data_IF_807115995305
#
_entry.id   IF_807115995305
#
_cell.length_a   1.000
_cell.length_b   1.000
_cell.length_c   1.000
_cell.angle_alpha   90.00
_cell.angle_beta   90.00
_cell.angle_gamma   90.00
#
_symmetry.space_group_name_H-M   'P 1'
#
loop_
_entity.id
_entity.type
_entity.pdbx_description
1 polymer ?
#
# COMPACT_ATOMS: atom_id res chain seq x y z
N UNK A 1 -4.20 -15.22 -4.02
CA UNK A 1 -3.73 -16.45 -2.88
C UNK A 1 -2.48 -17.12 -3.50
N UNK A 2 -1.18 -16.96 -2.11
CA UNK A 2 -0.20 -17.50 -2.37
C UNK A 2 -0.18 -18.20 -1.64
N UNK A 3 0.65 -19.41 -2.17
CA UNK A 3 0.90 -20.70 -1.04
C UNK A 3 2.14 -20.76 -1.27
N UNK A 4 2.61 -20.77 0.49
CA UNK A 4 4.13 -20.86 0.40
C UNK A 4 4.35 -22.00 0.55
N UNK A 5 4.11 -23.43 0.27
CA UNK A 5 4.57 -24.66 0.20
C UNK A 5 3.48 -25.62 -0.37
N UNK A 6 3.42 -25.56 -2.36
CA UNK A 6 2.33 -26.07 -2.72
C UNK A 6 2.53 -27.34 -2.88
N UNK A 7 3.13 -28.40 -2.47
CA UNK A 7 3.72 -29.49 -2.27
C UNK A 7 2.71 -29.78 -1.13
N UNK A 8 1.91 -29.57 -0.17
CA UNK A 8 1.19 -29.96 0.74
C UNK A 8 0.15 -30.00 0.00
N UNK A 9 -0.42 -29.29 -0.62
CA UNK A 9 -1.54 -29.69 -1.55
C UNK A 9 -2.03 -31.16 -2.17
N UNK A 10 -0.57 -31.82 -2.44
CA UNK A 10 -1.08 -33.17 -2.53
C UNK A 10 -1.01 -34.40 -1.30
N UNK A 11 -0.93 -33.21 -0.36
CA UNK A 11 -1.75 -34.56 1.23
C UNK A 11 -2.95 -34.21 1.53
N UNK A 12 -3.60 -33.00 0.47
CA UNK A 12 -5.11 -33.09 -0.16
C UNK A 12 -5.44 -34.33 -0.33
N UNK A 13 -4.65 -35.37 -1.02
CA UNK A 13 -5.37 -36.26 -1.80
C UNK A 13 -5.28 -37.45 -0.87
N UNK A 14 -4.39 -38.02 0.22
CA UNK A 14 -4.35 -39.17 0.66
C UNK A 14 -5.19 -38.58 1.59
N UNK A 15 -5.73 -37.63 2.05
CA UNK A 15 -6.31 -36.98 3.94
C UNK A 15 -7.98 -37.27 3.21
N UNK A 16 -8.16 -36.39 1.94
CA UNK A 16 -9.39 -36.78 1.47
C UNK A 16 -9.82 -38.22 1.07
N UNK A 17 -9.22 -39.07 0.56
CA UNK A 17 -9.30 -40.42 0.62
C UNK A 17 -9.13 -41.63 1.77
N UNK A 18 -8.43 -40.84 2.57
CA UNK A 18 -8.74 -41.30 3.94
C UNK A 18 -10.07 -41.21 4.62
N UNK A 19 -10.75 -39.90 4.77
CA UNK A 19 -12.08 -39.37 4.91
C UNK A 19 -13.22 -40.17 3.88
N UNK A 20 -12.84 -40.20 3.17
CA UNK A 20 -14.17 -40.92 2.37
C UNK A 20 -13.76 -42.68 2.77
N UNK A 21 -12.60 -43.60 3.01
CA UNK A 21 -12.66 -44.70 3.34
C UNK A 21 -13.05 -44.69 4.79
N UNK A 22 -12.87 -43.88 5.64
CA UNK A 22 -13.67 -43.76 6.77
C UNK A 22 -15.06 -44.00 7.12
N UNK A 23 -15.39 -42.96 5.76
CA UNK A 23 -16.77 -43.04 5.82
C UNK A 23 -17.44 -43.90 5.03
N UNK A 24 -16.97 -44.69 4.42
CA UNK A 24 -17.51 -46.09 3.53
C UNK A 24 -17.33 -47.17 4.87
N UNK A 25 -16.39 -46.95 5.70
CA UNK A 25 -15.94 -48.15 6.31
C UNK A 25 -16.65 -48.04 7.70
N UNK A 26 -17.29 -46.95 8.44
CA UNK A 26 -18.17 -46.88 9.18
C UNK A 26 -19.69 -47.31 9.43
N UNK A 27 -19.79 -48.50 9.88
CA UNK A 27 -20.86 -48.85 9.95
C UNK A 27 -21.58 -48.67 11.60
N UNK A 28 -21.56 -46.70 11.40
CA UNK A 28 -22.62 -46.36 12.66
C UNK A 28 -23.76 -46.39 12.39
N UNK A 29 -24.64 -46.85 13.74
CA UNK A 29 -26.28 -47.15 13.64
C UNK A 29 -26.50 -46.14 13.41
N UNK A 30 -26.33 -44.88 13.12
CA UNK A 30 -26.70 -43.75 13.00
C UNK A 30 -27.53 -43.39 11.74
N UNK A 31 -28.76 -42.62 11.93
CA UNK A 31 -29.50 -42.04 10.50
C UNK A 31 -28.68 -41.33 9.39
N UNK A 32 -29.21 -41.54 8.32
CA UNK A 32 -28.39 -41.31 7.42
C UNK A 32 -27.82 -40.09 7.06
N UNK A 33 -28.66 -39.19 7.36
CA UNK A 33 -28.50 -37.43 7.62
C UNK A 33 -27.55 -37.13 8.80
N UNK A 34 -27.48 -37.86 9.76
CA UNK A 34 -26.15 -37.57 10.79
C UNK A 34 -25.00 -38.35 10.05
N UNK A 35 -24.99 -38.80 9.87
CA UNK A 35 -23.61 -39.53 9.22
C UNK A 35 -23.28 -38.68 7.69
N UNK A 36 -24.00 -38.30 7.45
CA UNK A 36 -23.68 -37.49 5.98
C UNK A 36 -23.08 -35.85 6.51
N UNK A 37 -23.48 -35.30 7.28
CA UNK A 37 -23.53 -34.36 8.88
C UNK A 37 -21.89 -34.70 9.31
N UNK A 38 -21.89 -35.74 9.98
CA UNK A 38 -20.42 -36.00 10.13
C UNK A 38 -19.43 -35.99 9.27
N UNK A 39 -19.45 -36.79 8.33
CA UNK A 39 -18.62 -36.96 7.06
C UNK A 39 -18.17 -35.54 6.71
N UNK A 40 -20.07 -34.55 6.12
CA UNK A 40 -19.07 -33.20 5.76
C UNK A 40 -18.16 -32.34 6.53
N UNK A 41 -18.46 -32.57 8.28
CA UNK A 41 -17.90 -31.73 9.10
C UNK A 41 -16.25 -32.05 9.26
N UNK A 42 -16.00 -33.75 9.02
CA UNK A 42 -14.94 -34.28 8.88
C UNK A 42 -13.86 -33.80 7.48
N UNK A 43 -14.94 -33.46 6.42
CA UNK A 43 -13.67 -33.57 5.56
C UNK A 43 -13.82 -32.31 5.76
N UNK A 44 -14.94 -30.90 6.27
CA UNK A 44 -14.01 -29.53 6.15
C UNK A 44 -12.72 -29.40 7.28
N UNK A 45 -12.81 -29.82 8.67
CA UNK A 45 -11.88 -29.78 9.35
C UNK A 45 -10.54 -30.16 8.67
N UNK A 46 -10.67 -30.99 7.73
CA UNK A 46 -9.38 -31.92 7.49
C UNK A 46 -8.75 -31.09 6.16
N UNK A 47 -9.79 -29.97 5.55
CA UNK A 47 -9.46 -29.50 4.59
C UNK A 47 -8.84 -27.97 5.00
N UNK A 48 -9.65 -27.71 6.07
CA UNK A 48 -9.13 -26.39 6.87
C UNK A 48 -7.71 -26.64 7.20
N UNK A 49 -7.56 -28.38 7.63
CA UNK A 49 -6.26 -28.42 8.65
C UNK A 49 -4.98 -28.35 7.10
N UNK A 50 -5.34 -29.56 5.96
CA UNK A 50 -4.61 -29.37 5.14
C UNK A 50 -4.67 -27.79 3.83
N UNK A 51 -5.31 -26.70 4.45
CA UNK A 51 -4.98 -25.58 3.99
C UNK A 51 -3.71 -24.51 4.84
N UNK A 52 -4.41 -24.92 6.17
CA UNK A 52 -3.55 -24.23 7.16
C UNK A 52 -2.20 -24.78 7.11
N UNK A 53 -1.58 -26.05 6.87
CA UNK A 53 -0.28 -26.68 6.36
C UNK A 53 -0.05 -26.27 5.38
N UNK A 54 -0.42 -25.87 4.11
CA UNK A 54 -0.23 -25.57 2.95
C UNK A 54 0.23 -23.80 2.91
N UNK A 55 0.15 -23.25 4.16
CA UNK A 55 0.05 -21.75 4.31
C UNK A 55 -0.58 -21.23 3.16
N UNK A 56 -2.10 -21.62 3.18
CA UNK A 56 -2.97 -20.75 2.03
C UNK A 56 -3.17 -19.57 2.79
N UNK A 57 -2.28 -18.39 2.17
CA UNK A 57 -2.25 -17.43 2.49
C UNK A 57 -3.78 -16.26 1.75
N UNK A 58 -4.48 -15.45 1.97
CA UNK A 58 -5.87 -14.42 1.58
C UNK A 58 -4.87 -13.47 1.32
N UNK A 59 -4.21 -12.92 0.54
CA UNK A 59 -3.74 -11.55 0.12
C UNK A 59 -4.48 -10.86 0.33
N UNK A 60 -5.30 -9.98 0.76
CA UNK A 60 -5.70 -8.98 0.63
C UNK A 60 -5.05 -7.61 -0.20
N UNK A 61 -5.40 -7.00 -1.07
CA UNK A 61 -4.75 -6.28 -1.86
C UNK A 61 -4.79 -5.28 -1.21
N UNK A 62 -3.73 -4.45 -0.91
CA UNK A 62 -3.69 -2.96 0.10
C UNK A 62 -4.41 -1.99 -1.14
N UNK A 63 -5.29 -2.03 -1.15
CA UNK A 63 -5.97 -0.47 -2.09
C UNK A 63 -5.48 0.83 -1.52
N UNK A 64 -4.77 1.57 -2.32
CA UNK A 64 -4.36 2.86 -2.08
C UNK A 64 -3.16 3.41 -2.72
N UNK A 65 -2.67 4.82 -3.66
CA UNK A 65 -1.48 4.93 -3.65
C UNK A 65 -1.21 6.52 -2.67
N UNK A 66 -0.25 6.36 -1.89
CA UNK A 66 0.22 7.89 -1.50
C UNK A 66 1.40 8.06 -2.49
N UNK A 67 0.74 9.46 -2.67
CA UNK A 67 1.15 10.00 -3.68
C UNK A 67 2.15 11.38 -2.89
N UNK A 68 3.20 11.52 -2.65
CA UNK A 68 3.46 13.04 -2.47
C UNK A 68 4.11 13.63 -3.76
N UNK A 69 3.81 14.88 -3.32
CA UNK A 69 4.07 16.22 -4.70
C UNK A 69 5.12 17.02 -3.76
N UNK A 70 6.17 17.03 -3.84
CA UNK A 70 7.66 18.06 -3.45
C UNK A 70 7.49 18.85 -4.24
N UNK A 71 7.62 19.77 -4.06
CA UNK A 71 7.20 21.46 -4.64
C UNK A 71 8.53 22.24 -4.33
N UNK A 72 8.99 22.27 -5.16
CA UNK A 72 10.42 23.47 -5.11
C UNK A 72 10.31 24.93 -4.99
N UNK A 73 10.65 25.49 -4.18
CA UNK A 73 9.98 27.14 -3.64
C UNK A 73 11.37 27.99 -3.57
N UNK A 74 12.52 27.34 -4.21
CA UNK A 74 14.02 28.04 -4.34
C UNK A 74 13.47 29.56 -4.72
N UNK A 75 14.23 30.74 -4.89
CA UNK A 75 14.48 32.04 -5.17
C UNK A 75 14.11 31.97 -7.11
N UNK A 76 14.88 30.90 -7.68
CA UNK A 76 15.07 30.34 -8.66
C UNK A 76 13.57 30.36 -9.97
N UNK A 77 12.80 29.96 -8.88
CA UNK A 77 11.21 29.65 -9.31
C UNK A 77 10.34 31.05 -8.91
N UNK A 78 10.15 31.69 -10.40
CA UNK A 78 8.62 32.24 -10.40
C UNK A 78 7.28 31.82 -9.86
N UNK A 79 7.00 33.18 -9.27
CA UNK A 79 5.83 33.00 -8.60
C UNK A 79 4.66 32.42 -9.63
N UNK A 80 4.66 32.99 -11.06
CA UNK A 80 4.00 32.47 -11.55
C UNK A 80 4.34 30.80 -12.38
N UNK A 81 5.19 30.05 -11.64
CA UNK A 81 5.23 28.86 -12.33
C UNK A 81 4.80 28.09 -10.96
N UNK A 82 5.21 28.41 -9.30
CA UNK A 82 4.36 27.87 -8.09
C UNK A 82 3.22 27.79 -8.98
N UNK A 83 2.43 28.85 -9.11
CA UNK A 83 0.76 29.26 -8.69
C UNK A 83 0.33 27.72 -10.04
N UNK A 84 1.50 28.12 -11.21
CA UNK A 84 0.94 26.63 -12.06
C UNK A 84 0.99 25.15 -11.96
N UNK A 85 2.49 25.24 -10.95
CA UNK A 85 2.44 23.74 -9.96
C UNK A 85 1.09 23.39 -9.31
N UNK A 86 0.93 24.35 -8.13
CA UNK A 86 -0.24 24.12 -7.21
C UNK A 86 -1.75 24.05 -8.22
N UNK A 87 -1.73 24.54 -9.10
CA UNK A 87 -3.17 24.03 -10.18
C UNK A 87 -2.91 22.60 -10.17
N UNK A 88 -1.94 22.13 -10.99
CA UNK A 88 -1.43 21.20 -11.94
C UNK A 88 -1.81 19.77 -10.25
N UNK A 89 -1.03 20.50 -9.13
CA UNK A 89 -1.54 19.53 -8.10
C UNK A 89 -2.74 19.32 -7.48
N UNK A 90 -3.61 20.30 -7.58
CA UNK A 90 -5.33 20.31 -7.14
C UNK A 90 -5.88 19.43 -8.27
N UNK A 91 -5.58 19.92 -9.78
CA UNK A 91 -6.43 19.22 -11.01
C UNK A 91 -5.79 17.39 -10.87
N UNK A 92 -4.20 17.21 -10.56
CA UNK A 92 -3.94 15.77 -10.21
C UNK A 92 -5.19 15.01 -9.26
N UNK A 93 -4.75 15.77 -7.97
CA UNK A 93 -5.28 14.99 -6.83
C UNK A 93 -6.62 15.55 -7.05
N UNK A 94 -7.47 16.33 -7.94
CA UNK A 94 -9.37 15.74 -8.13
C UNK A 94 -8.93 14.56 -9.22
N UNK A 95 -8.51 14.04 -9.77
CA UNK A 95 -8.62 13.18 -10.87
C UNK A 95 -7.83 11.85 -10.71
N UNK A 96 -7.94 11.88 -9.17
CA UNK A 96 -7.30 10.67 -8.33
C UNK A 96 -8.29 9.51 -7.80
N UNK A 97 -8.46 8.43 -7.75
CA UNK A 97 -9.49 7.24 -7.19
C UNK A 97 -9.39 7.64 -6.11
N UNK A 98 -10.36 7.80 -5.31
CA UNK A 98 -11.38 7.95 -3.74
C UNK A 98 -10.25 7.13 -2.66
N UNK A 99 -9.79 5.86 -3.09
CA UNK A 99 -8.95 5.32 -2.20
C UNK A 99 -7.09 5.73 -2.49
N UNK A 100 -6.95 6.87 -3.06
CA UNK A 100 -5.23 7.30 -3.18
C UNK A 100 -5.51 8.65 -2.45
N UNK A 101 -4.15 8.55 -1.82
CA UNK A 101 -4.09 9.75 -0.76
C UNK A 101 -3.10 10.81 -1.67
N UNK A 102 -3.17 11.76 -1.16
CA UNK A 102 -2.30 12.88 -1.83
C UNK A 102 -1.88 13.54 -0.33
N UNK A 103 0.00 13.96 -0.32
CA UNK A 103 0.66 14.78 0.38
C UNK A 103 1.16 15.53 -0.48
N UNK A 104 1.23 17.07 0.08
CA UNK A 104 2.08 17.52 -0.27
C UNK A 104 3.72 18.08 0.60
N UNK A 105 4.71 18.22 -0.09
CA UNK A 105 5.98 19.02 1.00
C UNK A 105 6.50 19.79 -0.22
N UNK A 106 6.63 20.74 0.89
CA UNK A 106 7.30 21.72 -0.11
C UNK A 106 9.27 22.33 0.16
N UNK A 107 10.11 22.64 -0.60
CA UNK A 107 11.54 22.79 0.05
C UNK A 107 11.77 23.85 -0.64
N UNK A 108 12.84 24.31 0.14
CA UNK A 108 13.99 25.55 -0.21
C UNK A 108 15.15 25.31 0.63
N UNK A 109 15.76 25.78 1.39
CA UNK A 109 16.96 25.35 2.09
C UNK A 109 16.44 24.09 3.41
N UNK A 110 15.67 24.08 3.86
CA UNK A 110 14.71 22.94 4.33
C UNK A 110 13.38 22.54 4.04
N UNK A 111 13.49 21.35 4.32
CA UNK A 111 11.90 20.84 3.54
C UNK A 111 10.66 20.78 4.96
N UNK A 112 9.81 21.03 4.22
CA UNK A 112 8.72 21.23 5.21
C UNK A 112 7.19 20.44 4.35
N UNK A 113 6.39 19.87 5.75
CA UNK A 113 5.34 19.29 5.21
C UNK A 113 3.82 20.19 5.06
N UNK A 114 3.34 20.55 4.03
CA UNK A 114 2.27 21.35 3.87
C UNK A 114 0.76 21.12 4.37
N UNK A 115 0.70 19.36 3.37
CA UNK A 115 -0.56 18.42 3.78
C UNK A 115 0.09 17.31 3.93
N UNK A 116 -0.26 16.42 4.82
CA UNK A 116 -0.24 15.52 4.90
C UNK A 116 -1.54 14.20 4.34
N UNK A 117 -0.91 13.61 3.92
CA UNK A 117 -1.44 11.86 2.72
C UNK A 117 -3.18 12.48 3.21
N UNK A 118 -3.75 12.60 2.47
CA UNK A 118 -5.50 12.92 2.51
C UNK A 118 -6.18 12.47 1.04
N UNK A 119 -7.59 11.83 1.17
CA UNK A 119 -7.85 11.55 0.03
C UNK A 119 -8.60 13.06 -0.76
N UNK A 120 -8.64 14.24 0.03
CA UNK A 120 -9.01 15.43 -0.69
C UNK A 120 -7.62 16.85 0.17
N UNK A 121 -7.20 17.08 -1.18
CA UNK A 121 -6.12 18.08 -1.04
C UNK A 121 -7.45 19.29 -1.62
N UNK A 122 -7.40 19.93 -1.11
CA UNK A 122 -7.64 21.51 -1.55
C UNK A 122 -6.53 22.44 -1.05
N UNK A 123 -5.70 22.41 -1.68
CA UNK A 123 -4.34 23.94 -2.19
C UNK A 123 -4.77 24.98 -2.52
N UNK A 124 -5.22 26.22 -1.43
CA UNK A 124 -5.76 27.24 -1.96
C UNK A 124 -3.96 27.85 -1.68
N UNK A 125 -3.53 27.85 -0.56
CA UNK A 125 -2.66 28.69 -0.20
C UNK A 125 -1.36 27.79 0.40
N UNK A 126 -0.06 27.75 0.36
CA UNK A 126 0.95 27.04 0.93
C UNK A 126 1.28 27.99 2.23
N UNK A 127 0.80 26.89 3.42
CA UNK A 127 1.02 27.60 4.87
C UNK A 127 2.39 27.25 5.57
N UNK A 128 3.36 26.24 4.95
CA UNK A 128 4.06 25.82 5.06
C UNK A 128 5.36 26.99 4.81
N UNK A 129 5.99 27.36 5.76
CA UNK A 129 6.91 28.56 5.81
C UNK A 129 8.31 27.79 5.33
N UNK A 130 9.12 27.88 4.26
CA UNK A 130 10.24 27.18 4.13
C UNK A 130 11.54 28.32 3.49
N UNK A 131 12.77 28.27 4.12
CA UNK A 131 13.81 29.11 3.50
C UNK A 131 14.02 28.79 1.82
N UNK A 132 13.88 29.94 1.48
CA UNK A 132 13.95 29.75 -0.22
C UNK A 132 15.05 30.50 -0.78
N UNK A 133 16.28 30.51 0.15
CA UNK A 133 17.99 30.91 0.02
C UNK A 133 18.75 30.03 -1.03
N UNK A 134 18.23 28.69 -0.96
CA UNK A 134 18.85 27.49 -1.34
C UNK A 134 17.72 26.18 -1.78
N UNK A 135 18.58 25.44 -2.10
CA UNK A 135 17.38 23.84 -2.63
C UNK A 135 18.19 22.68 -2.28
N UNK A 136 17.39 22.23 -0.85
CA UNK A 136 18.43 20.62 -0.27
C UNK A 136 16.77 19.92 -0.76
N UNK A 137 17.35 19.06 -2.04
CA UNK A 137 16.44 18.15 -2.16
C UNK A 137 16.53 16.87 -1.47
N UNK A 138 17.92 16.28 -0.92
CA UNK A 138 18.80 15.53 0.06
C UNK A 138 17.36 15.19 1.34
N UNK A 139 16.83 16.94 2.13
CA UNK A 139 16.68 17.11 3.04
C UNK A 139 14.84 16.59 2.58
N UNK A 140 14.57 16.84 1.83
CA UNK A 140 12.82 17.35 0.97
C UNK A 140 12.81 15.49 0.57
N UNK A 141 13.28 14.43 0.16
CA UNK A 141 13.31 12.90 -0.05
C UNK A 141 13.48 12.56 1.21
N UNK A 142 14.31 12.62 2.15
CA UNK A 142 14.23 12.17 3.82
C UNK A 142 12.92 12.27 4.79
N UNK A 143 12.38 13.47 4.14
CA UNK A 143 11.15 14.26 5.32
C UNK A 143 10.11 13.35 4.36
N UNK A 144 10.07 13.31 2.77
CA UNK A 144 8.82 11.90 1.95
C UNK A 144 9.10 10.80 2.46
N UNK A 145 10.12 10.59 2.67
CA UNK A 145 9.96 8.92 3.26
C UNK A 145 9.80 8.49 4.39
N UNK A 146 10.36 9.71 5.20
CA UNK A 146 9.48 9.77 6.99
C UNK A 146 8.12 9.86 6.50
N UNK A 147 7.63 10.64 6.15
CA UNK A 147 6.13 10.99 6.11
C UNK A 147 5.05 10.50 5.78
N UNK A 148 5.83 8.92 4.92
CA UNK A 148 4.87 7.77 4.25
C UNK A 148 3.83 6.91 4.98
N UNK A 149 3.12 7.04 4.67
CA UNK A 149 1.98 5.95 5.82
C UNK A 149 3.04 4.16 5.22
N UNK A 150 2.80 3.82 6.61
CA UNK A 150 3.47 2.29 6.37
C UNK A 150 2.37 1.29 5.40
N UNK A 151 1.34 1.64 4.95
CA UNK A 151 0.18 1.10 4.39
C UNK A 151 0.06 1.58 2.69
N UNK A 152 -0.31 0.78 1.99
CA UNK A 152 -0.03 1.36 0.64
C UNK A 152 1.17 1.16 -0.57
N UNK A 153 0.55 1.31 -1.71
CA UNK A 153 1.72 1.64 -2.66
C UNK A 153 2.34 3.18 -2.68
N UNK A 154 3.83 3.55 -2.21
CA UNK A 154 4.21 4.57 -2.43
C UNK A 154 4.43 5.12 -3.24
N UNK A 155 5.05 6.71 -3.48
CA UNK A 155 5.05 7.15 -5.23
C UNK A 155 5.67 8.79 -4.45
N UNK A 156 6.55 9.16 -5.03
CA UNK A 156 7.35 10.80 -5.18
C UNK A 156 7.12 11.10 -6.65
N UNK A 157 6.39 12.43 -6.61
CA UNK A 157 6.57 13.37 -7.48
C UNK A 157 7.47 14.46 -7.49
N UNK A 158 8.48 14.54 -7.76
CA UNK A 158 9.51 15.79 -7.67
C UNK A 158 9.10 16.73 -9.13
N UNK A 159 8.58 18.08 -8.17
CA UNK A 159 8.86 19.54 -9.31
C UNK A 159 9.46 20.30 -8.87
N UNK A 160 10.93 20.37 -9.45
CA UNK A 160 11.79 21.33 -9.29
C UNK A 160 12.49 21.73 -10.82
N UNK A 161 13.10 22.85 -10.80
CA UNK A 161 13.90 23.29 -11.63
C UNK A 161 15.50 22.74 -12.22
N UNK A 162 15.41 21.68 -11.46
CA UNK A 162 16.65 20.63 -11.49
C UNK A 162 17.71 20.73 -10.91
N UNK A 163 18.19 22.30 -10.01
CA UNK A 163 19.33 22.42 -10.08
C UNK A 163 19.51 22.47 -8.37
N UNK A 164 19.84 21.50 -7.71
CA UNK A 164 20.19 20.95 -6.22
C UNK A 164 21.20 22.10 -5.88
N UNK A 165 20.96 22.77 -4.80
CA UNK A 165 22.17 23.99 -4.60
C UNK A 165 22.88 23.15 -3.23
N UNK A 166 22.21 22.09 -2.34
CA UNK A 166 22.59 21.72 -1.03
C UNK A 166 22.55 20.12 -1.24
N UNK A 167 23.38 19.30 -0.90
CA UNK A 167 22.84 17.79 -0.21
C UNK A 167 23.40 16.96 -1.56
N UNK A 168 22.96 15.96 -1.42
CA UNK A 168 22.92 14.74 -2.64
C UNK A 168 21.75 14.33 -2.96
N UNK A 169 21.05 13.87 -3.36
CA UNK A 169 19.42 13.54 -3.75
C UNK A 169 19.91 11.86 -4.17
N UNK A 170 21.22 11.86 -4.75
CA UNK A 170 21.27 10.30 -4.98
C UNK A 170 21.88 9.44 -3.55
N UNK A 171 22.29 9.85 -2.79
CA UNK A 171 22.61 9.66 -1.60
C UNK A 171 21.67 9.72 -0.53
N UNK A 172 20.27 10.01 -0.83
CA UNK A 172 19.44 10.66 0.50
C UNK A 172 18.31 9.21 0.39
#
# INVERSE_FOLDING_TARGET
MQFTHPYWLLAALPALAWVFWLGWKTDAQLGPWRKAFALALRTIVCLLMVLGLAGAQWLLPIEGMNVFFVLDRSESIPTQQQDAARGLVNRLSSQKKIVDKSGVIVFGTDASIDRLPNEKIDLQKIEAVVDTQRSDLASAIRLATAAFPENGQKRLVLMSDGNENIGDALAA
#
